data_IF_244040203520
#
_entry.id   IF_244040203520
#
_cell.length_a   1.000
_cell.length_b   1.000
_cell.length_c   1.000
_cell.angle_alpha   90.00
_cell.angle_beta   90.00
_cell.angle_gamma   90.00
#
_symmetry.space_group_name_H-M   'P 1'
#
loop_
_entity.id
_entity.type
_entity.pdbx_description
1 polymer ?
#
# COMPACT_ATOMS: atom_id res chain seq x y z
N UNK A 1 -10.04 -9.92 -27.89
CA UNK A 1 -10.11 -10.89 -26.76
C UNK A 1 -9.42 -10.71 -25.51
N UNK A 2 -9.83 -10.40 -24.63
CA UNK A 2 -9.47 -10.22 -23.38
C UNK A 2 -8.90 -12.05 -22.92
N UNK A 3 -7.00 -12.16 -22.83
CA UNK A 3 -6.95 -12.96 -22.19
C UNK A 3 -6.92 -12.71 -21.06
N UNK A 4 -7.30 -14.33 -20.72
CA UNK A 4 -7.39 -15.08 -19.69
C UNK A 4 -6.43 -15.14 -18.75
N UNK A 5 -5.12 -15.28 -19.19
CA UNK A 5 -4.07 -15.32 -18.85
C UNK A 5 -3.06 -13.85 -18.54
N UNK A 6 -2.03 -14.64 -17.51
CA UNK A 6 -1.40 -13.26 -17.18
C UNK A 6 -0.64 -13.59 -18.02
N UNK A 7 0.16 -11.90 -18.87
CA UNK A 7 1.31 -11.86 -20.04
C UNK A 7 2.47 -12.54 -19.91
N UNK A 8 2.71 -12.55 -18.75
CA UNK A 8 4.13 -13.43 -18.24
C UNK A 8 3.86 -14.13 -17.24
N UNK A 9 4.84 -14.67 -16.46
CA UNK A 9 4.16 -15.68 -15.49
C UNK A 9 4.42 -14.51 -14.29
N UNK A 10 3.60 -15.26 -13.40
CA UNK A 10 3.72 -14.31 -11.85
C UNK A 10 4.84 -14.66 -10.88
N UNK A 11 5.89 -14.09 -10.71
CA UNK A 11 6.56 -14.93 -9.48
C UNK A 11 6.49 -14.00 -8.55
N UNK A 12 6.05 -14.47 -7.37
CA UNK A 12 6.12 -13.44 -6.23
C UNK A 12 7.32 -12.85 -5.65
N UNK A 13 7.42 -11.46 -5.53
CA UNK A 13 8.66 -10.97 -5.22
C UNK A 13 9.76 -11.31 -3.52
N UNK A 14 8.77 -12.04 -2.44
CA UNK A 14 8.53 -12.84 -1.47
C UNK A 14 9.74 -13.95 -2.09
N UNK A 15 9.28 -14.62 -3.30
CA UNK A 15 10.33 -15.84 -3.60
C UNK A 15 11.52 -15.59 -4.54
N UNK A 16 11.39 -14.28 -4.77
CA UNK A 16 12.16 -13.87 -5.71
C UNK A 16 13.41 -13.33 -4.46
N UNK A 17 13.08 -12.78 -2.94
CA UNK A 17 14.14 -12.20 -2.62
C UNK A 17 14.49 -13.29 -1.34
N UNK A 18 13.90 -14.12 -1.36
CA UNK A 18 14.07 -15.20 -0.14
C UNK A 18 14.59 -16.88 -1.34
N UNK A 19 15.14 -16.16 -2.77
CA UNK A 19 15.89 -17.56 -3.57
C UNK A 19 17.53 -17.30 -3.76
N UNK A 20 17.97 -16.40 -2.79
CA UNK A 20 19.44 -16.37 -2.73
C UNK A 20 19.89 -15.63 -4.30
N UNK A 21 19.19 -15.27 -4.85
CA UNK A 21 19.48 -14.13 -6.37
C UNK A 21 20.94 -13.28 -5.63
N UNK A 22 21.49 -12.95 -6.48
CA UNK A 22 22.30 -11.63 -6.08
C UNK A 22 22.56 -10.75 -7.22
N UNK A 23 21.66 -10.80 -8.01
CA UNK A 23 21.04 -9.33 -8.44
C UNK A 23 19.61 -9.22 -8.79
N UNK A 24 18.83 -7.82 -9.14
CA UNK A 24 17.88 -7.55 -9.38
C UNK A 24 16.87 -7.77 -10.75
N UNK A 25 15.91 -8.85 -10.94
CA UNK A 25 15.76 -8.84 -12.39
C UNK A 25 15.44 -7.69 -13.22
N UNK A 26 15.88 -7.26 -14.56
CA UNK A 26 15.82 -6.28 -15.34
C UNK A 26 14.48 -5.68 -15.20
N UNK A 27 12.73 -6.29 -15.44
CA UNK A 27 11.80 -6.22 -14.98
C UNK A 27 11.38 -5.40 -13.85
N UNK A 28 12.42 -5.13 -12.82
CA UNK A 28 12.54 -4.21 -11.83
C UNK A 28 13.13 -3.62 -11.51
N UNK A 29 14.26 -3.65 -12.61
CA UNK A 29 15.02 -1.88 -12.46
C UNK A 29 14.26 -0.73 -13.19
N UNK A 30 14.18 -0.05 -12.81
CA UNK A 30 13.69 1.48 -13.33
C UNK A 30 14.51 2.20 -14.08
N UNK A 31 14.12 3.15 -15.34
CA UNK A 31 14.80 3.83 -16.05
C UNK A 31 15.96 4.58 -15.23
N UNK A 32 17.16 4.83 -15.70
CA UNK A 32 18.27 5.77 -14.86
C UNK A 32 17.57 6.96 -14.53
N UNK A 33 16.29 7.70 -15.06
CA UNK A 33 15.85 8.83 -15.07
C UNK A 33 14.69 9.18 -13.94
N UNK A 34 14.30 7.67 -14.14
CA UNK A 34 13.15 7.28 -12.43
C UNK A 34 14.01 7.16 -11.35
N UNK A 35 15.14 6.72 -11.63
CA UNK A 35 15.93 6.21 -9.71
C UNK A 35 16.50 7.40 -8.97
N UNK A 36 16.24 6.96 -7.95
CA UNK A 36 16.48 8.32 -6.93
C UNK A 36 17.83 8.85 -6.94
N UNK A 37 17.90 10.16 -7.16
CA UNK A 37 18.78 11.00 -7.58
C UNK A 37 19.91 10.63 -5.84
N UNK A 38 21.28 10.42 -6.29
CA UNK A 38 21.57 10.17 -4.76
C UNK A 38 21.42 11.47 -4.05
N UNK A 39 20.46 11.71 -3.11
CA UNK A 39 20.35 12.65 -2.18
C UNK A 39 22.16 12.29 -1.33
N UNK A 40 22.87 13.39 -1.29
CA UNK A 40 23.91 13.07 -0.09
C UNK A 40 23.54 13.23 0.62
N UNK A 41 23.57 12.67 1.98
CA UNK A 41 23.46 12.54 3.20
C UNK A 41 24.39 13.29 3.86
N UNK A 42 25.23 14.28 3.47
CA UNK A 42 26.00 15.08 3.40
C UNK A 42 25.34 16.65 3.60
N UNK A 43 24.36 16.66 2.54
CA UNK A 43 23.25 17.74 3.15
C UNK A 43 22.69 17.14 4.12
N UNK A 44 22.80 18.43 5.32
CA UNK A 44 22.34 18.47 6.48
C UNK A 44 20.64 18.53 6.40
N UNK A 45 20.18 17.99 7.59
CA UNK A 45 18.67 18.13 7.03
C UNK A 45 17.95 19.04 6.35
N UNK A 46 17.92 19.31 5.49
CA UNK A 46 17.64 20.73 4.60
C UNK A 46 16.39 21.13 5.13
N UNK A 47 16.85 22.51 5.12
CA UNK A 47 15.52 23.18 5.81
C UNK A 47 14.23 23.31 4.93
N UNK A 48 13.68 22.22 3.70
CA UNK A 48 13.07 21.77 3.10
C UNK A 48 12.18 21.47 3.04
N UNK A 49 11.09 21.70 3.20
CA UNK A 49 9.38 21.15 3.27
C UNK A 49 9.42 19.73 4.25
N UNK A 50 9.23 19.99 5.22
CA UNK A 50 8.32 19.67 6.27
C UNK A 50 6.98 18.95 6.20
N UNK A 51 6.59 17.83 5.55
CA UNK A 51 4.92 17.70 5.19
C UNK A 51 4.02 18.04 6.46
N UNK A 52 3.35 18.40 5.79
CA UNK A 52 2.25 18.82 7.03
C UNK A 52 1.53 17.87 7.76
N UNK A 53 1.27 18.55 9.35
CA UNK A 53 0.62 17.27 9.96
C UNK A 53 -0.40 17.86 10.47
N UNK A 54 -1.69 17.08 10.30
CA UNK A 54 -2.92 18.28 10.63
C UNK A 54 -3.64 17.44 11.90
N UNK A 55 -3.48 18.13 12.97
CA UNK A 55 -4.90 17.34 14.23
C UNK A 55 -6.27 17.83 14.25
N UNK A 56 -6.70 16.39 14.20
CA UNK A 56 -8.35 15.98 13.59
C UNK A 56 -8.80 16.68 14.81
N UNK A 57 -8.19 16.21 16.19
CA UNK A 57 -9.10 17.06 17.03
C UNK A 57 -9.77 18.10 17.27
N UNK A 58 -8.85 19.37 16.73
CA UNK A 58 -9.71 20.73 16.65
C UNK A 58 -11.18 20.44 16.30
N UNK A 59 -11.44 19.31 15.37
CA UNK A 59 -12.62 19.34 14.42
C UNK A 59 -13.92 18.67 15.67
N UNK A 60 -13.69 18.54 16.73
CA UNK A 60 -14.57 17.97 17.49
C UNK A 60 -14.45 18.97 18.86
N UNK A 61 -13.61 20.77 18.42
CA UNK A 61 -13.44 21.36 19.48
C UNK A 61 -14.30 22.52 19.47
N UNK A 62 -14.04 24.13 19.82
CA UNK A 62 -14.57 25.08 19.56
C UNK A 62 -14.65 25.71 17.79
N UNK A 63 -15.81 26.27 17.85
CA UNK A 63 -16.04 26.90 16.18
C UNK A 63 -14.28 27.38 16.00
N UNK A 64 -13.56 27.97 16.49
CA UNK A 64 -12.57 28.67 16.38
C UNK A 64 -11.65 27.44 16.01
N UNK A 65 -11.32 26.14 17.00
CA UNK A 65 -10.27 25.18 16.82
C UNK A 65 -10.86 24.77 15.40
N UNK A 66 -12.26 24.46 14.94
CA UNK A 66 -12.82 23.53 14.19
C UNK A 66 -12.30 24.50 12.92
N UNK A 67 -12.50 25.23 12.72
CA UNK A 67 -12.45 26.78 11.55
C UNK A 67 -10.92 26.71 11.03
N UNK A 68 -9.78 26.67 12.18
CA UNK A 68 -8.33 26.71 11.99
C UNK A 68 -8.08 25.39 11.55
N UNK A 69 -8.56 23.93 12.11
CA UNK A 69 -8.13 22.66 11.71
C UNK A 69 -8.69 22.32 10.32
N UNK A 70 -10.08 23.26 9.62
CA UNK A 70 -10.29 23.11 8.01
C UNK A 70 -9.46 23.91 7.36
N UNK A 71 -9.41 25.00 8.05
CA UNK A 71 -8.27 26.20 7.28
C UNK A 71 -6.93 25.28 6.66
N UNK A 72 -6.36 24.40 7.69
CA UNK A 72 -4.98 23.69 7.54
C UNK A 72 -5.39 22.44 6.83
N UNK A 73 -6.09 21.68 6.84
CA UNK A 73 -6.38 21.13 5.53
C UNK A 73 -6.76 21.37 3.95
N UNK A 74 -7.17 22.57 4.07
CA UNK A 74 -7.60 23.40 3.00
C UNK A 74 -6.22 23.51 2.45
N UNK A 75 -5.60 24.17 3.08
CA UNK A 75 -4.19 24.92 2.64
C UNK A 75 -3.28 23.59 2.29
N UNK A 76 -2.99 22.87 3.29
CA UNK A 76 -2.30 21.20 2.71
C UNK A 76 -3.06 21.13 1.67
N UNK A 77 -4.40 20.40 1.44
CA UNK A 77 -4.74 19.75 0.16
C UNK A 77 -4.50 20.98 -1.41
N UNK A 78 -3.78 22.24 -1.09
CA UNK A 78 -3.73 23.26 -2.34
C UNK A 78 -2.29 22.90 -2.59
N UNK A 79 -1.74 23.25 -1.55
CA UNK A 79 -0.12 23.41 -1.40
C UNK A 79 0.66 22.05 -1.70
N UNK A 80 -0.06 20.90 -1.11
CA UNK A 80 0.70 20.02 -0.93
C UNK A 80 0.52 18.29 -1.88
N UNK A 81 -0.96 18.43 -1.79
CA UNK A 81 -1.97 17.52 -2.32
C UNK A 81 -1.68 15.91 -1.27
N UNK A 82 -0.92 16.43 -0.03
CA UNK A 82 -0.47 15.15 1.18
C UNK A 82 -0.28 15.64 2.44
N UNK A 83 -0.98 15.11 3.44
CA UNK A 83 -0.28 15.57 5.19
C UNK A 83 -0.21 14.08 5.72
N UNK A 84 0.10 14.39 6.75
CA UNK A 84 0.38 13.37 7.75
C UNK A 84 -1.08 13.95 8.72
N UNK A 85 -2.09 13.06 9.72
CA UNK A 85 -2.87 13.21 10.65
C UNK A 85 -2.55 12.65 11.92
N UNK A 86 -2.94 13.47 13.12
CA UNK A 86 -3.04 12.80 14.56
C UNK A 86 -4.42 13.17 15.05
N UNK A 87 -4.57 12.26 16.16
CA UNK A 87 -5.95 12.93 16.87
C UNK A 87 -7.13 12.64 15.87
N UNK A 88 -6.76 11.63 15.41
CA UNK A 88 -7.84 11.35 14.22
C UNK A 88 -8.96 10.21 14.52
N UNK A 89 -9.23 10.03 15.95
CA UNK A 89 -9.97 9.09 16.67
C UNK A 89 -10.04 7.79 16.68
N UNK A 90 -9.44 7.26 15.81
CA UNK A 90 -9.17 5.38 15.73
C UNK A 90 -8.36 5.34 16.62
N UNK A 91 -8.44 4.32 17.54
CA UNK A 91 -7.84 3.70 18.60
C UNK A 91 -6.37 3.08 17.75
N UNK A 92 -5.42 3.39 18.62
CA UNK A 92 -4.19 2.62 18.51
C UNK A 92 -3.76 1.23 18.42
N UNK A 93 -5.00 0.51 19.57
CA UNK A 93 -4.52 -1.12 19.70
C UNK A 93 -5.52 -1.47 18.32
N UNK A 94 -5.87 -0.65 17.59
CA UNK A 94 -7.03 -1.38 16.41
C UNK A 94 -5.77 -0.97 15.37
N UNK A 95 -5.31 -0.50 15.12
CA UNK A 95 -4.26 -0.21 14.35
C UNK A 95 -3.14 -0.90 14.29
N UNK A 96 -2.37 -1.49 15.64
CA UNK A 96 -2.12 -2.59 16.25
C UNK A 96 -2.33 -3.82 15.77
N UNK A 97 -3.44 -4.30 15.88
CA UNK A 97 -4.43 -5.21 15.53
C UNK A 97 -4.10 -5.63 13.73
N UNK A 98 -4.90 -4.52 13.53
CA UNK A 98 -4.82 -4.51 11.99
C UNK A 98 -3.25 -4.94 11.36
N UNK A 99 -2.30 -3.97 11.67
CA UNK A 99 -0.72 -4.52 11.15
C UNK A 99 -0.07 -5.88 11.64
N UNK A 100 -0.58 -6.42 12.69
CA UNK A 100 -0.03 -7.20 13.06
C UNK A 100 -0.77 -8.79 12.43
N UNK A 101 -2.41 -8.37 12.44
CA UNK A 101 -3.04 -9.52 11.82
C UNK A 101 -2.65 -9.57 9.80
N UNK A 102 -1.98 -8.60 9.41
CA UNK A 102 -1.73 -8.18 8.07
C UNK A 102 -0.44 -8.70 7.64
N UNK A 103 0.76 -8.56 9.02
CA UNK A 103 2.14 -8.95 8.88
C UNK A 103 1.99 -11.12 9.15
N UNK A 104 0.73 -11.23 10.09
CA UNK A 104 0.76 -12.80 10.06
C UNK A 104 0.39 -13.33 8.56
N UNK A 105 -0.68 -12.66 7.93
CA UNK A 105 -0.82 -13.78 6.51
C UNK A 105 0.15 -13.37 5.61
N UNK A 106 0.78 -12.53 5.66
CA UNK A 106 2.00 -12.41 4.38
C UNK A 106 3.47 -13.32 5.29
N UNK A 107 3.14 -13.67 6.30
CA UNK A 107 4.58 -14.41 6.59
C UNK A 107 3.54 -16.41 6.64
N UNK A 108 2.37 -16.25 5.96
CA UNK A 108 1.79 -17.36 5.69
C UNK A 108 2.62 -17.99 4.63
N UNK A 109 2.53 -19.73 4.74
CA UNK A 109 2.88 -20.56 3.20
C UNK A 109 2.37 -19.73 1.86
N UNK A 110 3.64 -19.94 0.97
CA UNK A 110 3.17 -19.06 -0.06
C UNK A 110 2.01 -20.07 -1.23
N UNK A 111 1.46 -21.04 -0.50
CA UNK A 111 0.68 -21.83 -1.59
C UNK A 111 -0.74 -21.24 -0.84
N UNK A 112 -0.59 -21.19 0.46
CA UNK A 112 -1.82 -20.70 1.62
C UNK A 112 -2.21 -18.85 0.79
N UNK A 113 -1.14 -18.39 0.65
CA UNK A 113 -1.31 -16.83 -0.15
C UNK A 113 -1.83 -16.82 -1.68
N UNK A 114 -1.25 -17.87 -2.18
CA UNK A 114 -1.60 -17.91 -3.71
C UNK A 114 -2.93 -18.19 -3.53
N UNK A 115 -3.60 -18.99 -2.73
CA UNK A 115 -4.94 -19.86 -2.69
C UNK A 115 -5.97 -18.40 -3.16
N UNK A 116 -5.74 -17.39 -2.57
CA UNK A 116 -6.25 -16.06 -3.36
C UNK A 116 -5.77 -15.33 -4.17
N UNK A 117 -4.92 -15.65 -5.15
CA UNK A 117 -4.42 -14.95 -6.26
C UNK A 117 -5.38 -14.69 -6.84
N UNK A 118 -4.64 -13.22 -7.45
CA UNK A 118 -5.28 -12.01 -8.03
C UNK A 118 -5.66 -12.39 -9.54
N UNK A 119 -5.47 -11.76 -10.22
CA UNK A 119 -5.89 -12.34 -11.98
C UNK A 119 -5.75 -11.18 -12.64
N UNK A 120 -5.74 -11.25 -14.29
CA UNK A 120 -5.61 -10.32 -15.73
C UNK A 120 -6.78 -9.39 -15.47
N UNK A 121 -7.89 -10.07 -14.68
CA UNK A 121 -9.08 -9.48 -15.09
C UNK A 121 -9.91 -8.96 -13.75
N UNK A 122 -9.32 -9.16 -12.67
CA UNK A 122 -9.53 -8.76 -11.08
C UNK A 122 -8.47 -8.54 -10.51
N UNK A 123 -8.02 -7.43 -9.89
CA UNK A 123 -6.94 -6.72 -8.88
C UNK A 123 -7.25 -7.22 -7.32
N UNK A 124 -8.48 -7.79 -7.27
CA UNK A 124 -8.74 -8.53 -6.07
C UNK A 124 -7.91 -9.82 -5.50
N UNK A 125 -7.15 -9.66 -4.34
CA UNK A 125 -6.49 -10.63 -3.64
C UNK A 125 -5.46 -10.56 -4.05
N UNK A 126 -4.17 -11.57 -3.67
CA UNK A 126 -2.66 -11.74 -3.75
C UNK A 126 -2.38 -11.13 -5.21
N UNK A 127 -1.25 -10.13 -4.93
CA UNK A 127 -0.94 -9.85 -5.93
C UNK A 127 0.94 -9.65 -6.09
N UNK A 128 1.75 -9.98 -7.25
CA UNK A 128 2.50 -9.06 -7.38
C UNK A 128 3.32 -9.06 -8.81
N UNK A 129 2.14 -8.37 -9.05
CA UNK A 129 2.28 -7.72 -10.07
C UNK A 129 0.81 -6.39 -10.70
N UNK A 130 1.32 -5.40 -10.65
CA UNK A 130 -0.08 -4.47 -11.60
C UNK A 130 0.31 -4.30 -12.72
N UNK A 131 -1.36 -4.59 -13.41
CA UNK A 131 -1.26 -4.18 -14.88
C UNK A 131 -0.66 -5.53 -15.56
N UNK A 132 -1.52 -5.32 -16.99
CA UNK A 132 -1.33 -6.50 -17.89
C UNK A 132 -0.63 -6.34 -19.32
N UNK A 133 0.16 -5.25 -18.97
CA UNK A 133 1.19 -4.43 -20.14
C UNK A 133 2.21 -5.87 -20.47
N UNK A 134 2.71 -6.20 -20.86
CA UNK A 134 3.50 -7.64 -21.01
C UNK A 134 5.00 -6.38 -21.12
N UNK A 135 6.48 -7.25 -20.74
CA UNK A 135 7.67 -6.66 -20.94
C UNK A 135 7.77 -5.03 -19.89
N UNK A 136 6.75 -4.95 -19.00
CA UNK A 136 6.39 -3.81 -17.92
C UNK A 136 7.85 -3.52 -16.95
N UNK A 137 7.86 -2.50 -16.84
CA UNK A 137 8.66 -2.17 -14.85
C UNK A 137 8.19 -2.36 -13.93
N UNK A 138 7.54 -3.23 -13.22
CA UNK A 138 7.42 -3.96 -12.13
C UNK A 138 7.91 -3.55 -10.85
N UNK A 139 7.01 -3.22 -9.76
CA UNK A 139 7.20 -2.60 -8.08
C UNK A 139 8.07 -4.07 -7.63
N UNK A 140 8.76 -3.61 -6.76
CA UNK A 140 9.46 -5.20 -6.10
C UNK A 140 8.54 -4.93 -4.77
N UNK A 141 7.34 -5.53 -4.93
CA UNK A 141 6.59 -5.65 -3.91
C UNK A 141 5.42 -6.69 -4.17
N UNK A 142 5.04 -6.94 -3.46
CA UNK A 142 3.75 -8.26 -3.59
C UNK A 142 2.79 -7.19 -2.20
N UNK A 143 1.20 -7.68 -2.52
CA UNK A 143 0.04 -6.95 -2.47
C UNK A 143 -0.58 -7.57 -1.89
N UNK A 144 -2.06 -7.37 -1.25
CA UNK A 144 -3.10 -7.96 -1.32
C UNK A 144 -4.51 -6.66 -1.47
N UNK A 145 -5.20 -6.79 -2.02
CA UNK A 145 -6.54 -5.89 -2.23
C UNK A 145 -7.75 -6.79 -2.14
N UNK A 146 -8.66 -5.65 -1.87
CA UNK A 146 -9.93 -6.67 -1.49
C UNK A 146 -10.76 -4.52 -1.53
N UNK A 147 -12.31 -5.17 -1.97
CA UNK A 147 -12.99 -4.17 -1.60
C UNK A 147 -13.66 -4.30 0.08
N UNK A 148 -13.26 -3.02 0.68
CA UNK A 148 -13.69 -3.01 1.94
C UNK A 148 -15.67 -2.11 1.95
N UNK A 149 -15.67 -1.66 1.20
CA UNK A 149 -17.20 -0.98 1.28
C UNK A 149 -17.40 -0.61 -0.37
N UNK A 150 -18.50 -0.30 -0.85
CA UNK A 150 -19.98 -0.64 0.05
C UNK A 150 -20.23 -2.50 -0.21
N UNK A 151 -20.79 -3.15 1.14
CA UNK A 151 -20.76 -4.21 1.04
C UNK A 151 -21.21 -5.14 -0.24
N UNK A 152 -21.89 -5.11 -1.17
CA UNK A 152 -22.40 -4.94 -2.37
C UNK A 152 -21.26 -5.39 -2.95
N UNK A 153 -20.10 -4.27 -2.65
CA UNK A 153 -18.81 -4.92 -3.96
C UNK A 153 -18.02 -6.06 -3.60
N UNK A 154 -17.94 -6.59 -2.19
CA UNK A 154 -17.30 -7.26 -1.11
C UNK A 154 -17.60 -9.01 -2.40
N UNK A 155 -16.40 -8.95 -2.20
CA UNK A 155 -16.20 -10.72 -2.63
C UNK A 155 -15.42 -11.23 -1.26
N UNK A 156 -16.25 -11.98 -0.73
CA UNK A 156 -15.80 -12.53 0.40
C UNK A 156 -15.37 -13.86 -0.29
N UNK A 157 -15.04 -14.34 -0.76
CA UNK A 157 -14.57 -15.46 -1.59
C UNK A 157 -12.35 -15.14 -1.34
N UNK A 158 -12.67 -13.67 -1.72
CA UNK A 158 -11.46 -12.87 -1.85
C UNK A 158 -10.74 -12.63 -0.59
N UNK A 159 -11.31 -12.56 0.39
CA UNK A 159 -11.01 -12.86 1.88
C UNK A 159 -10.39 -13.55 2.63
N UNK A 160 -8.90 -13.23 3.05
CA UNK A 160 -8.53 -13.98 4.02
C UNK A 160 -9.33 -15.14 4.80
N UNK A 161 -9.03 -16.16 4.98
CA UNK A 161 -9.86 -16.81 6.51
C UNK A 161 -8.72 -16.92 7.99
N UNK A 162 -7.36 -16.71 7.33
CA UNK A 162 -6.40 -16.91 8.11
C UNK A 162 -5.30 -15.68 8.14
N UNK A 163 -5.39 -14.74 9.20
CA UNK A 163 -5.23 -15.62 10.63
C UNK A 163 -7.19 -15.40 10.85
N UNK A 164 -7.55 -16.24 11.59
CA UNK A 164 -9.13 -15.92 11.51
C UNK A 164 -9.95 -14.52 12.33
N UNK A 165 -8.88 -13.86 12.55
CA UNK A 165 -8.83 -12.37 13.53
C UNK A 165 -8.91 -11.08 11.87
N UNK A 166 -8.78 -11.91 10.53
CA UNK A 166 -8.39 -10.80 9.52
C UNK A 166 -9.78 -10.43 9.55
N UNK A 167 -10.84 -11.10 9.08
CA UNK A 167 -12.02 -10.94 8.84
C UNK A 167 -13.08 -10.09 9.54
N UNK A 168 -12.90 -9.88 11.17
CA UNK A 168 -13.13 -9.21 11.81
C UNK A 168 -12.78 -8.27 12.82
#
# INVERSE_FOLDING_TARGET
>A
MDSLEWPEPVVPVQSLSESGLTEIPASYVKPPSERPRAVSFLDGPEQGLRIPVIDLGGLVGDSGERQATMQAIWDACKEWGFFQVVNHGVSLDLIERMRKVWKEFFHLPMEEKMAYANSPKSYEGYGSRLGVVKDAILDWTDYFFFHLYPDSEKDLDKWPLRPETLRY
#
